data_IF_001948624296
#
_entry.id   IF_001948624296
#
_cell.length_a   1.000
_cell.length_b   1.000
_cell.length_c   1.000
_cell.angle_alpha   90.00
_cell.angle_beta   90.00
_cell.angle_gamma   90.00
#
_symmetry.space_group_name_H-M   'P 1'
#
loop_
_entity.id
_entity.type
_entity.pdbx_description
1 polymer ?
#
# COMPACT_ATOMS: atom_id res chain seq x y z
N UNK A 1 38.19 -1.07 54.09
CA UNK A 1 38.69 -0.89 52.67
C UNK A 1 37.41 -1.25 51.42
N UNK A 2 37.15 -0.28 51.59
CA UNK A 2 35.32 0.31 51.05
C UNK A 2 35.88 0.27 49.01
N UNK A 3 35.95 -0.68 48.84
CA UNK A 3 35.79 -0.42 46.81
C UNK A 3 34.73 0.13 46.56
N UNK A 4 34.94 1.54 46.06
CA UNK A 4 33.41 2.26 45.15
C UNK A 4 33.79 1.54 44.04
N UNK A 5 32.74 1.19 43.62
CA UNK A 5 32.54 1.04 41.70
C UNK A 5 31.88 2.27 41.72
N UNK A 6 33.07 2.45 40.54
CA UNK A 6 32.02 3.60 39.49
C UNK A 6 31.32 2.96 38.71
N UNK A 7 30.22 2.48 38.53
CA UNK A 7 29.20 2.76 37.47
C UNK A 7 29.36 4.22 36.40
N UNK A 8 29.78 3.83 35.41
CA UNK A 8 30.01 4.75 34.10
C UNK A 8 28.90 4.58 33.58
N UNK A 9 27.81 5.13 33.71
CA UNK A 9 26.99 5.53 33.16
C UNK A 9 27.46 5.65 31.21
N UNK A 10 27.40 5.30 30.47
CA UNK A 10 27.65 5.65 29.61
C UNK A 10 25.59 6.23 28.97
N UNK A 11 26.06 7.90 29.29
CA UNK A 11 25.15 8.51 28.29
C UNK A 11 25.64 8.24 26.65
N UNK A 12 24.63 7.58 26.62
CA UNK A 12 24.08 7.47 24.70
C UNK A 12 23.71 8.68 24.34
N UNK A 13 24.71 9.81 23.85
CA UNK A 13 24.65 10.83 23.65
C UNK A 13 23.23 10.36 22.32
N UNK A 14 22.33 10.51 22.64
CA UNK A 14 21.48 11.23 21.35
C UNK A 14 21.21 11.94 20.87
N UNK A 15 21.95 11.42 19.16
CA UNK A 15 22.33 12.15 18.27
C UNK A 15 21.19 13.13 17.97
N UNK A 16 21.06 14.41 18.26
CA UNK A 16 19.88 15.24 17.81
C UNK A 16 19.62 14.89 16.35
N UNK A 17 18.54 14.93 15.81
CA UNK A 17 18.32 14.95 14.86
C UNK A 17 18.95 15.89 14.04
N UNK A 18 19.35 16.13 12.27
CA UNK A 18 20.04 17.13 12.21
C UNK A 18 19.02 17.79 11.55
N UNK A 19 18.60 18.95 11.72
CA UNK A 19 17.22 19.12 11.08
C UNK A 19 17.98 20.12 9.73
N UNK A 20 17.25 19.56 9.07
CA UNK A 20 17.31 19.70 7.37
C UNK A 20 16.71 20.34 6.64
N UNK A 21 17.10 21.93 6.40
CA UNK A 21 15.81 22.72 6.65
C UNK A 21 15.98 24.00 7.01
N UNK A 22 14.81 24.71 6.43
CA UNK A 22 14.68 26.55 7.23
C UNK A 22 14.12 26.08 8.82
N UNK A 23 13.63 25.14 9.14
CA UNK A 23 12.95 24.84 10.42
C UNK A 23 13.26 24.64 11.30
N UNK A 24 13.50 25.56 12.75
CA UNK A 24 13.72 25.42 14.16
C UNK A 24 13.40 23.54 14.69
N UNK A 25 12.21 23.38 14.58
CA UNK A 25 12.13 22.18 14.68
C UNK A 25 10.98 21.60 14.07
N UNK A 26 10.74 20.32 13.82
CA UNK A 26 10.50 19.51 12.86
C UNK A 26 9.15 18.91 13.49
N UNK A 27 7.94 19.49 13.08
CA UNK A 27 6.98 18.64 13.73
C UNK A 27 6.70 17.01 13.07
N UNK A 28 6.84 17.05 12.28
CA UNK A 28 7.10 15.50 11.43
C UNK A 28 7.21 14.19 12.47
N UNK A 29 8.71 14.54 13.33
CA UNK A 29 8.18 12.93 14.40
C UNK A 29 7.21 12.95 15.40
N UNK A 30 6.24 14.02 15.44
CA UNK A 30 5.44 13.78 16.19
C UNK A 30 4.34 13.82 15.58
N UNK A 31 3.77 13.53 14.56
CA UNK A 31 2.42 13.67 13.54
C UNK A 31 2.19 12.22 14.18
N UNK A 32 0.82 12.55 14.65
CA UNK A 32 -0.39 11.33 15.00
C UNK A 32 -1.66 10.99 13.56
N UNK A 33 -2.09 10.08 13.65
CA UNK A 33 -3.02 9.66 12.98
C UNK A 33 -4.12 10.53 13.11
N UNK A 34 -5.03 11.37 11.91
CA UNK A 34 -6.26 12.05 12.17
C UNK A 34 -7.09 10.75 12.91
N UNK A 35 -8.00 11.24 14.72
CA UNK A 35 -8.82 10.68 15.03
C UNK A 35 -10.02 10.45 13.87
N UNK A 36 -10.72 9.26 13.53
CA UNK A 36 -12.03 9.01 13.58
C UNK A 36 -12.56 9.50 14.27
N UNK A 37 -13.88 9.68 13.81
CA UNK A 37 -15.13 10.01 15.03
C UNK A 37 -15.58 8.67 15.70
N UNK A 38 -15.94 8.74 17.00
CA UNK A 38 -16.64 7.77 17.33
C UNK A 38 -17.68 6.94 16.93
N UNK A 39 -18.05 5.64 16.47
CA UNK A 39 -19.22 5.50 15.29
C UNK A 39 -19.65 3.92 16.23
N UNK A 40 -20.99 3.58 16.55
CA UNK A 40 -21.46 2.72 17.12
C UNK A 40 -22.21 1.73 16.09
N UNK A 41 -22.32 0.62 16.24
CA UNK A 41 -22.68 -0.12 14.80
C UNK A 41 -24.52 0.40 14.76
N UNK A 42 -24.97 0.19 15.80
CA UNK A 42 -26.51 0.98 16.13
C UNK A 42 -26.60 2.28 15.50
N UNK A 43 -25.55 3.21 14.96
CA UNK A 43 -25.40 4.24 14.89
C UNK A 43 -25.33 4.50 12.88
N UNK A 44 -25.18 3.51 12.58
CA UNK A 44 -25.12 3.29 11.19
C UNK A 44 -26.60 2.74 10.67
N UNK A 45 -26.87 3.52 9.84
CA UNK A 45 -28.16 3.21 8.87
C UNK A 45 -28.01 2.30 8.00
N UNK A 46 -27.06 2.75 6.83
CA UNK A 46 -27.04 1.79 5.97
C UNK A 46 -25.35 1.75 5.28
N UNK A 47 -24.75 0.97 5.11
CA UNK A 47 -23.50 0.79 4.76
C UNK A 47 -23.22 -0.03 3.24
N UNK A 48 -22.41 -0.04 2.99
CA UNK A 48 -21.77 -0.96 1.49
C UNK A 48 -20.46 -1.01 1.63
N UNK A 49 -19.51 -1.95 1.39
CA UNK A 49 -18.45 -1.85 1.07
C UNK A 49 -17.93 -2.11 -0.52
N UNK A 50 -16.99 -1.33 -0.51
CA UNK A 50 -16.52 -0.95 -2.26
C UNK A 50 -14.97 -1.45 -2.17
N UNK A 51 -14.26 -2.02 -3.16
CA UNK A 51 -13.08 -2.30 -3.75
C UNK A 51 -12.78 -1.67 -4.33
N UNK A 52 -11.72 -0.54 -4.68
CA UNK A 52 -11.41 0.55 -5.31
C UNK A 52 -9.85 -0.05 -5.98
N UNK A 53 -9.34 0.38 -7.30
CA UNK A 53 -7.71 0.23 -7.51
C UNK A 53 -7.59 1.79 -8.23
N UNK A 54 -6.20 2.04 -6.80
CA UNK A 54 -5.35 3.35 -7.09
C UNK A 54 -4.71 2.86 -8.25
N UNK A 55 -4.54 3.29 -9.66
CA UNK A 55 -4.03 3.37 -10.86
C UNK A 55 -2.41 4.55 -10.85
N UNK A 56 -1.59 3.80 -10.23
CA UNK A 56 -0.27 4.79 -10.57
C UNK A 56 0.42 5.54 -11.49
N UNK A 57 -0.03 4.87 -12.97
CA UNK A 57 0.09 5.49 -14.08
C UNK A 57 -0.70 6.79 -14.28
N UNK A 58 -1.87 7.45 -13.52
CA UNK A 58 -2.47 8.14 -13.62
C UNK A 58 -1.53 9.40 -12.84
N UNK A 59 -1.79 10.67 -13.34
CA UNK A 59 -0.76 11.42 -13.04
C UNK A 59 -0.84 12.13 -11.70
N UNK A 60 -2.46 12.35 -10.99
CA UNK A 60 -2.66 12.41 -9.41
C UNK A 60 -2.09 11.48 -8.78
N UNK A 61 -1.85 10.48 -9.20
CA UNK A 61 -1.27 9.03 -8.37
C UNK A 61 -0.13 9.29 -8.28
N UNK A 62 0.69 9.86 -9.07
CA UNK A 62 2.17 9.64 -9.16
C UNK A 62 3.03 9.49 -7.98
N UNK A 63 2.55 10.44 -7.10
CA UNK A 63 3.21 10.37 -5.59
C UNK A 63 3.30 9.05 -5.15
N UNK A 64 2.51 8.11 -5.00
CA UNK A 64 2.64 7.21 -4.39
C UNK A 64 3.40 6.37 -5.11
N UNK A 65 3.68 6.20 -6.48
CA UNK A 65 5.32 5.66 -7.04
C UNK A 65 6.54 6.04 -6.72
N UNK A 66 6.39 7.48 -6.46
CA UNK A 66 7.70 8.46 -6.46
C UNK A 66 7.72 8.84 -4.63
N UNK A 67 9.09 8.65 -4.45
CA UNK A 67 10.59 8.17 -5.05
C UNK A 67 10.48 7.02 -5.06
N UNK A 68 11.31 5.99 -6.09
CA UNK A 68 11.13 4.73 -6.69
C UNK A 68 12.77 4.16 -6.60
N UNK A 69 13.97 4.72 -6.38
CA UNK A 69 15.34 5.02 -6.34
C UNK A 69 15.66 5.09 -5.07
N UNK A 70 15.64 3.70 -3.92
CA UNK A 70 16.32 3.67 -3.21
C UNK A 70 17.79 4.30 -2.03
N UNK A 71 18.60 4.08 -3.68
CA UNK A 71 19.86 4.39 -3.74
C UNK A 71 19.84 6.59 -3.54
N UNK A 72 19.14 6.66 -4.25
CA UNK A 72 19.67 8.29 -4.91
C UNK A 72 18.46 9.27 -4.06
N UNK A 73 17.64 8.61 -3.23
CA UNK A 73 16.37 9.10 -2.49
C UNK A 73 16.46 9.96 -1.29
N UNK A 74 17.76 10.47 -0.93
CA UNK A 74 18.52 10.85 0.36
C UNK A 74 17.65 10.57 1.73
N UNK A 75 16.90 8.85 1.42
CA UNK A 75 15.62 8.80 2.99
C UNK A 75 14.63 8.94 2.91
N UNK A 76 13.89 9.23 1.55
CA UNK A 76 12.80 9.68 1.00
C UNK A 76 12.60 8.01 0.27
N UNK A 77 11.01 7.80 0.92
CA UNK A 77 10.66 6.29 0.61
C UNK A 77 9.12 6.30 -0.04
N UNK A 78 8.80 5.87 -1.36
CA UNK A 78 8.01 5.56 -1.26
C UNK A 78 6.63 4.70 -1.07
N UNK A 79 5.56 4.95 -0.76
CA UNK A 79 4.60 4.40 -0.08
C UNK A 79 4.92 2.28 -0.26
N UNK A 80 5.45 2.14 -1.10
CA UNK A 80 5.57 0.79 -1.53
C UNK A 80 6.62 0.19 -0.71
N UNK A 81 7.86 0.60 -0.54
CA UNK A 81 8.90 0.69 0.73
C UNK A 81 8.80 0.87 2.02
N UNK A 82 8.07 2.13 2.06
CA UNK A 82 7.84 2.36 3.66
C UNK A 82 6.66 0.94 4.57
N UNK A 83 5.42 0.34 3.63
CA UNK A 83 5.37 -0.93 3.93
C UNK A 83 5.54 -2.23 3.84
N UNK A 84 6.70 -2.01 2.74
CA UNK A 84 7.40 -3.10 2.80
C UNK A 84 8.60 -3.68 4.38
N UNK A 85 9.48 -2.09 4.36
CA UNK A 85 10.01 -2.17 5.48
C UNK A 85 9.57 -2.09 7.00
N UNK A 86 8.63 -1.84 6.92
CA UNK A 86 7.85 -1.76 8.22
C UNK A 86 7.17 -3.41 8.40
N UNK A 87 6.85 -4.16 7.32
CA UNK A 87 6.76 -5.73 7.53
C UNK A 87 7.50 -6.39 7.52
N UNK A 88 8.16 -6.03 7.21
CA UNK A 88 9.76 -7.05 7.39
C UNK A 88 10.69 -6.86 8.51
N UNK A 89 10.31 -5.67 9.15
CA UNK A 89 10.54 -5.44 10.93
C UNK A 89 9.85 -5.65 11.82
N UNK A 90 8.28 -6.47 10.85
CA UNK A 90 7.56 -7.24 11.90
C UNK A 90 6.98 -6.20 12.99
N UNK A 91 7.04 -5.10 12.50
CA UNK A 91 6.02 -3.41 12.85
C UNK A 91 4.64 -3.57 12.23
N UNK A 92 4.09 -4.35 11.39
CA UNK A 92 2.84 -4.08 10.85
C UNK A 92 2.90 -5.66 10.83
N UNK A 93 1.03 -5.65 10.74
CA UNK A 93 0.48 -6.98 10.67
C UNK A 93 0.25 -7.63 9.02
N UNK A 94 0.37 -8.37 8.48
CA UNK A 94 -0.11 -8.35 7.21
C UNK A 94 -1.09 -9.76 6.57
N UNK A 95 -1.81 -9.84 6.03
CA UNK A 95 -2.83 -10.71 5.45
C UNK A 95 -3.14 -11.31 3.74
N UNK A 96 -3.66 -12.33 3.53
CA UNK A 96 -3.86 -13.02 2.32
C UNK A 96 -4.96 -12.31 1.74
N UNK A 97 -5.50 -12.26 2.50
CA UNK A 97 -6.79 -12.00 1.95
C UNK A 97 -7.61 -10.49 1.98
N UNK A 98 -8.40 -9.59 1.15
CA UNK A 98 -8.75 -8.63 1.54
C UNK A 98 -10.02 -8.33 2.78
N UNK A 99 -10.28 -9.54 3.12
CA UNK A 99 -10.95 -9.41 4.41
C UNK A 99 -10.47 -9.34 6.00
N UNK A 100 -8.83 -9.20 5.54
CA UNK A 100 -8.63 -9.52 6.59
C UNK A 100 -8.60 -10.89 7.45
N UNK A 101 -8.74 -12.14 6.97
CA UNK A 101 -9.05 -13.26 8.18
C UNK A 101 -8.41 -14.28 8.26
N UNK A 102 -7.33 -14.10 7.26
CA UNK A 102 -6.13 -14.93 7.15
C UNK A 102 -4.55 -13.95 7.36
N UNK A 103 -4.11 -14.20 8.28
CA UNK A 103 -3.18 -13.36 8.96
C UNK A 103 -1.76 -14.21 8.25
N UNK A 104 -0.88 -13.48 7.79
CA UNK A 104 0.65 -14.10 6.89
C UNK A 104 1.58 -13.50 8.29
N UNK A 105 2.47 -14.81 8.12
CA UNK A 105 3.75 -14.20 9.05
C UNK A 105 4.86 -13.85 8.03
N UNK A 106 5.22 -12.55 8.62
CA UNK A 106 5.66 -11.61 8.06
C UNK A 106 7.18 -12.40 7.60
N UNK A 107 7.50 -13.04 8.56
CA UNK A 107 9.32 -13.69 8.47
C UNK A 107 9.27 -14.60 7.00
N UNK A 108 8.11 -15.35 7.35
CA UNK A 108 7.69 -16.45 6.39
C UNK A 108 7.81 -15.60 4.68
N UNK A 109 6.61 -14.80 4.39
CA UNK A 109 6.66 -14.05 3.71
C UNK A 109 7.67 -13.52 2.86
N UNK A 110 8.62 -12.64 3.70
CA UNK A 110 9.77 -12.09 3.50
C UNK A 110 10.59 -13.29 2.55
N UNK A 111 11.35 -14.09 3.15
CA UNK A 111 11.89 -15.32 3.31
C UNK A 111 11.27 -15.96 1.27
N UNK A 112 10.14 -16.29 1.81
CA UNK A 112 9.40 -16.97 0.59
C UNK A 112 9.78 -16.22 -0.59
N UNK A 113 9.38 -14.74 -0.67
CA UNK A 113 9.53 -13.85 -1.41
C UNK A 113 10.99 -13.19 -1.31
N UNK A 114 11.62 -13.24 -0.98
CA UNK A 114 13.39 -13.00 -1.44
C UNK A 114 13.99 -14.68 -1.83
N UNK A 115 12.97 -15.47 -1.95
CA UNK A 115 13.64 -16.96 -2.03
C UNK A 115 15.18 -16.20 -3.66
N UNK A 116 16.06 -17.12 -3.91
CA UNK A 116 16.86 -16.68 -4.96
C UNK A 116 16.29 -17.11 -6.06
N UNK A 117 16.21 -16.44 -7.03
CA UNK A 117 16.01 -17.14 -8.63
C UNK A 117 17.28 -17.94 -9.11
N UNK A 118 16.73 -18.76 -9.88
CA UNK A 118 17.90 -19.46 -10.80
C UNK A 118 17.53 -19.38 -11.58
N UNK A 119 18.55 -18.50 -12.89
CA UNK A 119 18.69 -18.43 -13.88
C UNK A 119 20.07 -19.10 -14.87
N UNK A 120 19.49 -19.42 -15.79
CA UNK A 120 19.99 -20.03 -17.04
C UNK A 120 20.96 -18.93 -17.68
N UNK A 121 22.07 -18.59 -17.78
CA UNK A 121 22.83 -17.75 -18.43
C UNK A 121 23.73 -18.16 -19.89
N UNK A 122 23.16 -18.01 -20.69
CA UNK A 122 24.16 -18.48 -21.95
C UNK A 122 25.44 -17.57 -21.74
N UNK A 123 26.66 -18.61 -21.71
CA UNK A 123 27.69 -18.00 -21.81
C UNK A 123 28.41 -17.93 -22.87
N UNK A 124 28.61 -19.06 -24.00
CA UNK A 124 28.92 -19.51 -25.09
C UNK A 124 28.59 -20.23 -25.98
N UNK A 125 29.58 -20.78 -27.21
CA UNK A 125 28.52 -21.97 -27.82
C UNK A 125 29.91 -22.81 -27.19
N UNK A 126 29.63 -24.21 -27.59
CA UNK A 126 30.73 -25.23 -27.84
C UNK A 126 31.59 -25.60 -29.12
N UNK A 127 32.41 -26.16 -29.06
CA UNK A 127 33.09 -25.97 -30.54
C UNK A 127 32.16 -27.13 -31.71
N UNK A 128 31.02 -27.90 -31.22
CA UNK A 128 29.82 -27.90 -32.08
C UNK A 128 28.66 -27.49 -31.87
N UNK A 129 28.93 -25.77 -32.05
CA UNK A 129 28.15 -25.18 -32.40
C UNK A 129 26.42 -25.14 -30.92
N UNK A 130 26.83 -26.01 -30.39
CA UNK A 130 25.72 -26.06 -29.23
C UNK A 130 25.98 -25.07 -27.62
N UNK A 131 24.40 -24.64 -27.76
CA UNK A 131 24.61 -23.23 -26.74
C UNK A 131 25.35 -23.85 -25.23
N UNK A 132 25.72 -23.54 -24.34
CA UNK A 132 26.77 -23.42 -22.73
C UNK A 132 25.76 -22.63 -21.85
N UNK A 133 25.10 -23.42 -21.31
CA UNK A 133 24.31 -22.13 -20.12
C UNK A 133 25.05 -22.33 -19.21
N UNK A 134 25.16 -21.48 -18.03
CA UNK A 134 25.81 -21.55 -16.51
C UNK A 134 24.52 -20.94 -15.81
N UNK A 135 24.48 -22.02 -14.67
CA UNK A 135 23.17 -21.78 -13.73
C UNK A 135 23.59 -20.62 -12.62
N UNK A 136 23.42 -19.63 -12.89
CA UNK A 136 23.19 -18.40 -11.59
C UNK A 136 22.22 -17.95 -10.89
N UNK A 137 22.65 -18.03 -9.59
CA UNK A 137 21.65 -18.02 -8.65
C UNK A 137 21.72 -16.67 -8.52
N UNK A 138 20.31 -15.72 -8.56
CA UNK A 138 20.24 -14.20 -8.59
C UNK A 138 19.44 -14.04 -7.07
N UNK A 139 19.87 -13.40 -5.92
CA UNK A 139 19.36 -12.76 -4.87
C UNK A 139 18.10 -11.27 -5.71
N UNK A 140 16.92 -12.36 -4.78
CA UNK A 140 15.94 -11.45 -5.67
C UNK A 140 15.30 -10.60 -3.88
N UNK A 141 15.56 -9.03 -4.15
CA UNK A 141 15.06 -8.15 -3.84
C UNK A 141 13.60 -7.75 -3.69
N UNK A 142 13.07 -6.94 -3.39
CA UNK A 142 11.47 -6.21 -3.14
C UNK A 142 12.18 -5.40 -4.08
N UNK A 143 11.37 -4.88 -5.17
CA UNK A 143 11.51 -3.63 -5.79
C UNK A 143 10.49 -2.98 -5.94
N UNK A 144 10.34 -1.85 -5.41
CA UNK A 144 9.01 -1.04 -5.31
C UNK A 144 8.78 -0.43 -6.50
N UNK A 145 9.14 -0.50 -7.83
CA UNK A 145 9.33 -0.64 -9.03
C UNK A 145 8.08 -1.41 -9.77
N UNK A 146 8.03 -1.90 -9.01
CA UNK A 146 7.39 -3.37 -9.93
C UNK A 146 5.83 -3.13 -9.12
N UNK A 147 5.61 -2.21 -7.90
CA UNK A 147 4.31 -1.53 -7.64
C UNK A 147 3.15 -0.64 -8.75
N UNK A 148 2.49 -1.33 -9.42
CA UNK A 148 2.06 -0.28 -10.41
C UNK A 148 0.26 0.46 -9.90
N UNK A 149 -0.37 -0.76 -9.14
CA UNK A 149 -1.36 -0.29 -7.96
C UNK A 149 -1.36 -0.73 -7.18
N UNK A 150 -2.36 0.14 -6.29
CA UNK A 150 -2.84 -0.27 -4.87
C UNK A 150 -4.42 -0.70 -4.68
N UNK A 151 -4.60 -1.86 -4.69
CA UNK A 151 -6.40 -2.39 -3.84
C UNK A 151 -6.29 -1.88 -2.54
N UNK A 152 -7.76 -1.05 -2.80
CA UNK A 152 -8.07 -0.66 -1.44
C UNK A 152 -9.40 -1.16 -1.30
N UNK A 153 -9.85 -1.07 0.19
CA UNK A 153 -11.35 -1.92 0.96
C UNK A 153 -11.81 -0.98 1.67
N UNK A 154 -13.24 -0.18 1.20
CA UNK A 154 -13.78 0.85 1.67
C UNK A 154 -14.92 0.34 2.31
N UNK A 155 -14.84 0.64 3.44
CA UNK A 155 -16.74 1.05 3.76
C UNK A 155 -17.35 2.04 3.74
N UNK A 156 -18.26 2.60 2.93
CA UNK A 156 -18.76 3.72 2.74
C UNK A 156 -20.45 3.63 3.75
N UNK A 157 -20.69 4.57 4.64
CA UNK A 157 -21.95 4.49 5.27
C UNK A 157 -22.60 5.91 5.80
N UNK A 158 -23.81 5.81 6.23
CA UNK A 158 -24.55 7.00 6.61
C UNK A 158 -24.79 6.63 8.15
N UNK A 159 -24.27 7.61 8.68
CA UNK A 159 -24.57 7.89 10.03
C UNK A 159 -26.09 8.72 10.45
N UNK A 160 -26.82 7.92 11.43
CA UNK A 160 -28.33 8.05 12.00
C UNK A 160 -28.21 9.67 12.80
N UNK A 161 -26.58 10.30 13.49
CA UNK A 161 -26.98 11.26 13.81
C UNK A 161 -26.39 12.81 13.11
N UNK A 162 -25.63 12.23 12.00
CA UNK A 162 -25.54 13.21 10.78
C UNK A 162 -26.25 13.46 9.44
N UNK A 163 -26.37 12.55 9.49
CA UNK A 163 -26.82 11.68 7.87
C UNK A 163 -26.34 12.60 6.79
N UNK A 164 -24.92 12.08 6.99
CA UNK A 164 -24.02 12.26 6.21
C UNK A 164 -23.03 10.64 5.70
N UNK A 165 -22.74 10.92 4.45
CA UNK A 165 -22.08 10.27 4.18
C UNK A 165 -20.69 10.05 4.83
N UNK A 166 -19.98 8.83 4.98
CA UNK A 166 -18.56 8.91 5.10
C UNK A 166 -17.87 7.75 4.62
N UNK A 167 -17.02 7.56 4.78
CA UNK A 167 -16.18 6.38 4.58
C UNK A 167 -14.91 6.04 5.21
N UNK A 168 -14.35 4.94 5.00
CA UNK A 168 -13.58 4.27 5.81
C UNK A 168 -12.75 3.15 5.02
N UNK A 169 -11.03 3.23 4.98
CA UNK A 169 -10.28 2.36 4.96
C UNK A 169 -10.38 1.31 5.36
N UNK A 170 -10.64 0.29 5.09
CA UNK A 170 -10.23 -1.05 5.61
C UNK A 170 -8.80 -1.60 5.55
N UNK A 171 -9.04 -1.59 4.49
CA UNK A 171 -7.45 -2.34 3.70
C UNK A 171 -6.71 -1.91 2.84
N UNK A 172 -5.49 -1.95 2.38
CA UNK A 172 -4.56 -1.70 1.33
C UNK A 172 -3.73 -2.83 1.06
N UNK A 173 -3.89 -3.11 -0.20
CA UNK A 173 -2.89 -4.06 -1.16
C UNK A 173 -1.60 -3.36 -1.93
N UNK A 174 -0.05 -3.75 -1.56
CA UNK A 174 0.36 -3.21 -3.05
C UNK A 174 0.12 -4.07 -4.47
N UNK A 175 -0.02 -3.81 -5.35
CA UNK A 175 -0.14 -4.99 -6.32
C UNK A 175 0.66 -4.90 -7.78
N UNK A 176 0.89 -5.99 -7.80
CA UNK A 176 2.32 -6.13 -9.36
C UNK A 176 1.31 -7.61 -10.24
N UNK A 177 2.06 -7.03 -11.52
CA UNK A 177 1.78 -7.65 -12.61
C UNK A 177 2.56 -9.03 -12.18
N UNK A 178 1.88 -10.20 -12.40
CA UNK A 178 2.49 -11.46 -12.39
C UNK A 178 2.43 -12.26 -14.07
N UNK A 179 3.29 -12.84 -14.39
CA UNK A 179 3.62 -13.50 -15.60
C UNK A 179 4.22 -14.69 -15.38
N UNK A 180 3.36 -15.93 -16.12
CA UNK A 180 3.88 -17.11 -16.25
C UNK A 180 4.81 -17.73 -17.33
N UNK A 181 6.07 -17.95 -16.83
CA UNK A 181 6.72 -18.59 -17.81
C UNK A 181 6.16 -19.97 -18.72
N UNK A 182 5.75 -19.82 -19.89
CA UNK A 182 5.37 -21.44 -20.44
C UNK A 182 6.47 -22.30 -20.62
N UNK A 183 6.34 -23.06 -20.44
CA UNK A 183 7.73 -24.32 -19.73
C UNK A 183 8.35 -24.83 -21.93
N UNK A 184 9.30 -24.52 -21.51
CA UNK A 184 10.14 -24.71 -22.78
C UNK A 184 9.88 -23.69 -23.94
N UNK A 185 9.25 -22.19 -23.51
CA UNK A 185 9.40 -20.98 -24.80
C UNK A 185 9.56 -19.80 -23.56
N UNK A 186 10.29 -19.10 -24.17
CA UNK A 186 11.03 -17.84 -23.93
C UNK A 186 9.63 -16.89 -23.56
N UNK A 187 8.41 -17.32 -23.49
CA UNK A 187 6.97 -16.50 -23.71
C UNK A 187 6.94 -16.54 -21.78
N UNK A 188 6.19 -15.35 -21.80
CA UNK A 188 5.57 -15.15 -20.89
C UNK A 188 3.88 -15.13 -21.01
N UNK A 189 3.13 -15.19 -20.22
CA UNK A 189 1.78 -15.10 -20.58
C UNK A 189 1.39 -14.18 -19.36
N UNK A 190 0.93 -13.27 -19.23
CA UNK A 190 0.45 -12.21 -18.62
C UNK A 190 -0.52 -12.88 -17.64
N UNK A 191 -1.08 -12.72 -16.57
CA UNK A 191 -1.51 -13.69 -15.33
C UNK A 191 -2.67 -12.21 -15.38
N UNK A 192 -2.13 -10.92 -14.83
CA UNK A 192 -2.98 -10.44 -13.96
C UNK A 192 -2.63 -9.43 -13.42
N UNK A 193 -2.94 -8.60 -12.55
CA UNK A 193 -2.13 -8.04 -11.51
C UNK A 193 -2.96 -8.70 -10.01
N UNK A 194 -1.84 -8.94 -9.22
CA UNK A 194 -2.31 -10.03 -7.88
C UNK A 194 -1.52 -8.71 -6.31
N UNK A 195 -2.75 -8.71 -5.78
CA UNK A 195 -1.77 -8.33 -4.57
C UNK A 195 -0.81 -8.89 -3.62
N UNK A 196 0.33 -8.39 -3.72
CA UNK A 196 0.92 -8.75 -2.93
C UNK A 196 0.84 -9.13 -1.06
N UNK A 197 0.59 -8.57 -0.45
CA UNK A 197 -0.36 -8.41 0.79
C UNK A 197 -1.08 -7.67 1.14
N UNK A 198 -2.29 -7.99 1.83
CA UNK A 198 -3.24 -6.98 2.71
C UNK A 198 -2.87 -6.22 3.96
N UNK A 199 -2.73 -4.53 3.91
CA UNK A 199 -2.73 -4.66 5.75
C UNK A 199 -3.89 -3.61 5.84
N UNK A 200 -4.02 -3.88 7.16
CA UNK A 200 -5.27 -3.63 7.77
C UNK A 200 -5.06 -1.72 8.30
N UNK A 201 -6.05 -1.30 7.30
CA UNK A 201 -5.58 0.36 7.54
C UNK A 201 -6.08 1.19 8.93
N UNK A 202 -6.88 -0.14 9.57
CA UNK A 202 -7.51 0.77 10.80
C UNK A 202 -6.73 0.17 12.30
N UNK A 203 -5.97 -0.41 12.12
CA UNK A 203 -4.85 -0.96 13.14
C UNK A 203 -4.14 0.33 13.52
N UNK A 204 -4.00 0.34 14.38
CA UNK A 204 -3.08 1.29 15.31
C UNK A 204 -1.76 1.57 15.11
N UNK A 205 -1.07 0.59 15.09
CA UNK A 205 0.04 0.49 14.31
C UNK A 205 0.68 0.54 12.85
N UNK A 206 -0.34 0.68 11.86
CA UNK A 206 -0.15 0.87 10.70
C UNK A 206 -0.74 2.49 10.42
N UNK A 207 -1.80 2.71 11.24
CA UNK A 207 -2.09 4.70 11.26
C UNK A 207 -0.51 5.30 11.82
N UNK A 208 -0.07 4.70 12.70
CA UNK A 208 1.15 5.22 13.63
C UNK A 208 2.12 5.49 12.28
N UNK A 209 2.31 3.91 11.45
CA UNK A 209 3.23 4.13 10.66
C UNK A 209 2.85 4.82 9.77
N UNK A 210 2.14 5.05 9.03
CA UNK A 210 1.70 5.95 7.92
C UNK A 210 1.78 7.74 8.07
N UNK A 211 1.34 8.08 10.20
CA UNK A 211 1.32 8.88 10.00
C UNK A 211 2.61 9.71 10.16
N UNK A 212 3.85 8.76 10.59
CA UNK A 212 5.05 8.99 10.48
C UNK A 212 5.88 9.32 9.56
N UNK A 213 5.55 8.73 8.13
CA UNK A 213 6.00 9.45 6.94
C UNK A 213 4.91 10.05 5.95
N UNK A 214 5.69 11.17 5.17
CA UNK A 214 5.43 12.11 4.97
C UNK A 214 5.34 11.56 3.14
N UNK A 215 4.02 11.73 2.21
CA UNK A 215 3.78 11.74 1.19
C UNK A 215 4.19 13.08 0.26
N UNK A 216 4.97 12.92 -0.81
CA UNK A 216 5.84 14.12 -1.69
C UNK A 216 4.85 14.51 -2.42
N UNK A 217 3.99 15.25 -2.19
CA UNK A 217 2.54 15.36 -3.08
C UNK A 217 3.28 16.84 -4.21
N UNK A 218 4.31 17.46 -3.61
CA UNK A 218 4.40 18.81 -4.58
C UNK A 218 5.83 19.09 -4.52
N UNK A 219 6.60 18.66 -5.59
CA UNK A 219 7.92 19.01 -5.26
C UNK A 219 8.73 20.54 -4.93
N UNK A 220 7.51 21.55 -5.16
CA UNK A 220 7.34 23.12 -5.44
C UNK A 220 7.88 23.69 -3.88
N UNK A 221 6.88 22.92 -3.47
CA UNK A 221 6.65 23.65 -1.76
C UNK A 221 6.41 22.62 -0.72
N UNK A 222 7.89 22.22 -0.17
CA UNK A 222 8.32 21.56 0.78
C UNK A 222 7.97 21.40 1.81
N UNK A 223 6.93 22.61 2.55
CA UNK A 223 5.46 22.60 3.35
C UNK A 223 4.34 22.27 2.98
N UNK A 224 3.99 21.67 1.95
CA UNK A 224 2.85 20.87 1.60
C UNK A 224 3.14 19.87 1.44
N UNK A 225 3.67 19.25 2.85
CA UNK A 225 4.24 17.06 2.60
C UNK A 225 3.23 16.67 3.55
N UNK A 226 1.70 16.21 2.89
CA UNK A 226 0.92 15.77 4.16
C UNK A 226 1.65 14.26 4.07
N UNK A 227 1.56 13.90 5.42
CA UNK A 227 1.23 12.20 6.11
C UNK A 227 0.48 11.05 5.37
N UNK A 228 1.10 10.18 5.04
CA UNK A 228 -0.06 9.07 4.31
C UNK A 228 -1.37 8.83 4.97
N UNK A 229 -0.98 9.60 6.20
CA UNK A 229 -2.54 8.63 7.31
C UNK A 229 -3.25 10.07 6.68
N UNK A 230 -2.93 10.85 6.73
CA UNK A 230 -3.67 12.41 5.89
C UNK A 230 -4.24 12.00 4.61
N UNK A 231 -3.20 11.93 3.67
CA UNK A 231 -3.81 11.50 2.50
C UNK A 231 -4.89 10.49 2.50
N UNK A 232 -4.96 9.08 2.87
CA UNK A 232 -6.30 8.21 2.85
C UNK A 232 -6.97 9.06 3.57
N UNK A 233 -7.09 9.67 4.81
CA UNK A 233 -8.04 10.10 5.60
C UNK A 233 -9.09 11.44 4.63
N UNK A 234 -8.13 12.32 4.23
CA UNK A 234 -8.84 12.86 2.79
C UNK A 234 -9.18 12.53 1.66
N UNK A 235 -8.83 11.50 1.44
CA UNK A 235 -9.07 10.39 -0.06
C UNK A 235 -8.58 11.63 -1.09
N UNK A 236 -6.83 11.61 -1.12
CA UNK A 236 -6.45 12.74 -1.67
C UNK A 236 -5.70 11.62 -2.84
N UNK A 237 -6.44 11.12 -3.63
CA UNK A 237 -5.90 9.99 -4.51
C UNK A 237 -6.80 9.90 -5.52
N UNK A 238 -7.10 9.08 -6.99
CA UNK A 238 -7.89 8.99 -7.74
C UNK A 238 -8.01 7.49 -7.63
N UNK A 239 -9.28 6.77 -7.44
CA UNK A 239 -9.35 5.82 -7.66
C UNK A 239 -11.00 5.08 -8.27
N UNK A 240 -10.80 3.79 -8.75
CA UNK A 240 -12.07 3.23 -10.01
C UNK A 240 -12.41 2.50 -9.17
N UNK A 241 -13.60 2.05 -8.70
CA UNK A 241 -14.18 0.92 -8.49
C UNK A 241 -13.90 -0.21 -9.44
N UNK A 242 -13.97 -1.77 -8.58
CA UNK A 242 -13.65 -2.59 -9.42
C UNK A 242 -14.71 -3.66 -8.77
N UNK A 243 -15.55 -3.65 -7.58
CA UNK A 243 -16.32 -4.41 -7.17
C UNK A 243 -16.97 -3.28 -6.05
N UNK A 244 -18.54 -3.93 -5.92
CA UNK A 244 -19.43 -3.87 -4.73
C UNK A 244 -19.74 -5.15 -3.62
N UNK A 245 -19.84 -4.74 -2.81
CA UNK A 245 -20.36 -5.69 -1.72
C UNK A 245 -21.41 -6.28 -2.47
N UNK A 246 -21.72 -7.62 -2.87
CA UNK A 246 -23.01 -8.15 -3.39
C UNK A 246 -23.33 -9.77 -2.97
N UNK A 247 -24.41 -9.92 -3.20
CA UNK A 247 -24.39 -11.58 -2.62
C UNK A 247 -23.71 -12.54 -3.45
N UNK A 248 -23.67 -12.18 -4.56
CA UNK A 248 -22.98 -13.28 -5.63
C UNK A 248 -21.13 -13.05 -5.58
N UNK A 249 -20.67 -11.96 -4.45
CA UNK A 249 -19.08 -11.47 -4.67
C UNK A 249 -18.87 -11.50 -5.97
N UNK A 250 -19.42 -11.10 -7.12
CA UNK A 250 -18.31 -11.03 -8.30
C UNK A 250 -17.98 -9.39 -8.14
N UNK A 251 -16.98 -9.79 -8.87
CA UNK A 251 -16.34 -8.48 -9.95
C UNK A 251 -16.59 -7.84 -11.24
N UNK A 252 -16.65 -6.57 -10.94
CA UNK A 252 -16.76 -5.87 -12.21
C UNK A 252 -16.75 -7.01 -13.94
N UNK A 253 -15.04 -6.45 -13.89
CA UNK A 253 -15.21 -7.85 -14.59
C UNK A 253 -15.03 -9.24 -15.12
N UNK A 254 -15.85 -9.68 -14.03
CA UNK A 254 -16.76 -11.21 -14.02
C UNK A 254 -17.82 -11.28 -14.81
N UNK A 255 -18.03 -9.97 -15.54
CA UNK A 255 -19.47 -9.82 -16.01
C UNK A 255 -19.40 -8.91 -17.28
N UNK A 256 -18.95 -7.58 -17.00
CA UNK A 256 -18.23 -6.47 -17.86
C UNK A 256 -16.78 -6.44 -18.57
N UNK A 257 -16.56 -6.60 -19.61
CA UNK A 257 -15.24 -6.26 -19.92
C UNK A 257 -14.96 -4.93 -20.91
N UNK A 258 -13.83 -4.32 -20.78
CA UNK A 258 -13.31 -3.29 -21.72
C UNK A 258 -13.75 -1.86 -21.03
N UNK A 259 -14.46 -1.10 -21.69
CA UNK A 259 -14.67 0.63 -21.20
C UNK A 259 -15.74 0.32 -20.88
N UNK A 260 -16.81 -0.95 -20.92
CA UNK A 260 -17.60 -0.45 -20.25
C UNK A 260 -17.76 -0.99 -18.52
N UNK A 261 -16.68 -1.56 -18.27
CA UNK A 261 -16.63 -2.17 -16.86
C UNK A 261 -16.00 -0.45 -16.45
N UNK A 262 -15.28 0.63 -16.96
CA UNK A 262 -15.42 1.62 -16.48
C UNK A 262 -17.29 2.89 -15.75
N UNK A 263 -17.69 2.48 -17.32
CA UNK A 263 -18.93 2.72 -16.79
C UNK A 263 -19.83 2.18 -15.62
N UNK A 264 -19.89 0.85 -15.53
CA UNK A 264 -20.33 0.02 -14.90
C UNK A 264 -19.43 0.48 -13.09
N UNK A 265 -18.01 0.87 -13.22
CA UNK A 265 -17.81 1.46 -11.80
C UNK A 265 -18.07 2.63 -11.47
N UNK A 266 -18.39 3.56 -12.58
CA UNK A 266 -19.16 5.13 -12.27
C UNK A 266 -20.41 4.54 -12.08
N UNK A 267 -21.26 3.90 -12.36
CA UNK A 267 -22.78 3.57 -12.02
C UNK A 267 -22.72 3.36 -10.10
N UNK A 268 -21.81 2.46 -10.29
CA UNK A 268 -21.99 2.22 -8.51
C UNK A 268 -21.66 2.93 -7.61
N UNK A 269 -21.01 4.13 -8.03
CA UNK A 269 -20.23 5.65 -7.39
C UNK A 269 -21.45 6.48 -7.40
N UNK A 270 -22.47 6.52 -8.94
CA UNK A 270 -23.38 7.13 -8.52
C UNK A 270 -24.56 6.63 -7.39
N UNK A 271 -24.96 5.32 -7.92
CA UNK A 271 -25.36 4.89 -6.51
C UNK A 271 -25.29 5.02 -5.39
N UNK A 272 -24.56 5.31 -4.95
CA UNK A 272 -24.05 5.45 -3.64
C UNK A 272 -23.70 6.67 -3.33
N UNK A 273 -24.18 7.51 -4.14
CA UNK A 273 -24.35 9.25 -3.82
C UNK A 273 -25.38 9.32 -3.50
N UNK A 274 -25.90 8.97 -4.42
CA UNK A 274 -27.71 9.14 -4.94
C UNK A 274 -28.17 8.51 -3.40
N UNK A 275 -27.94 7.49 -2.58
CA UNK A 275 -28.21 6.98 -1.40
C UNK A 275 -27.91 8.64 -0.31
N UNK A 276 -27.14 9.31 -0.35
CA UNK A 276 -26.70 10.49 0.21
C UNK A 276 -27.94 11.14 -0.29
N UNK A 277 -28.09 11.61 -1.15
CA UNK A 277 -29.21 12.59 -1.80
C UNK A 277 -30.85 12.35 -1.11
N UNK A 278 -30.99 10.66 -1.60
CA UNK A 278 -32.58 10.24 -0.71
C UNK A 278 -32.53 10.81 0.77
N UNK A 279 -31.16 10.44 1.58
CA UNK A 279 -31.65 10.54 2.90
C UNK A 279 -31.62 12.44 3.28
N UNK A 280 -31.72 13.03 2.48
CA UNK A 280 -31.97 14.52 3.41
C UNK A 280 -33.25 14.72 2.57
N UNK A 281 -34.19 14.22 1.38
CA UNK A 281 -35.63 14.15 1.03
C UNK A 281 -36.62 14.17 2.29
N UNK A 282 -35.92 12.95 3.14
CA UNK A 282 -36.76 12.84 4.53
C UNK A 282 -36.72 13.03 5.85
#
# INVERSE_FOLDING_TARGET
MMLLALALASMAQQKEPVVSGIYTETLVAQQRPIPYPFLRESDVVWSTCLWKTIDLHERFNQFFYFPNDEFLNYGKKSLAYILWDAMAADEIPIYEDDDLKVPLDNQVFVRRYTKPDTILLEIGYDDDDNEIYQTVIRPKFFDGSEVYRYGLREVWFIGRQDSRMDSRRLALAPMKEVYRQVSGSAEEIYLGMLPLFWVPMQNPQVRNLLARYNAYVDDNNLVNQPSWDNIFVSQRYSAYTTRESNIYDRSITDYITGEDALFEAAIIEEKVHEMENEMWEY
#
